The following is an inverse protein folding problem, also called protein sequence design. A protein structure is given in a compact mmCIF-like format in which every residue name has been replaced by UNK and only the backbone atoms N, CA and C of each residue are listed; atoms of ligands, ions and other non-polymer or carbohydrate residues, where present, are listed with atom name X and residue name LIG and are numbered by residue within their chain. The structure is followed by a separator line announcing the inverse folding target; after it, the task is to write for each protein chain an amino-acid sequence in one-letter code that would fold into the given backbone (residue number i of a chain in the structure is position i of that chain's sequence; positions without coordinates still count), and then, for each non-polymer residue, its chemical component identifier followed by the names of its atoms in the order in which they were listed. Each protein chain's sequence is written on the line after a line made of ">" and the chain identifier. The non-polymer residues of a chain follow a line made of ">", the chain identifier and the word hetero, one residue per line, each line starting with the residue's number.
data_IF_397881389695
#
_entry.id   IF_397881389695
#
_cell.length_a   1.000
_cell.length_b   1.000
_cell.length_c   1.000
_cell.angle_alpha   90.00
_cell.angle_beta   90.00
_cell.angle_gamma   90.00
#
_symmetry.space_group_name_H-M   'P 1'
#
loop_
_entity.id
_entity.type
_entity.pdbx_description
1 polymer ?
#
# COMPACT_ATOMS: atom_id res chain seq x y z
N UNK A 1 0.97 14.27 -52.59
CA UNK A 1 1.07 12.80 -52.32
C UNK A 1 2.29 12.21 -51.08
N UNK A 2 3.74 12.13 -52.06
CA UNK A 2 4.78 11.71 -51.25
C UNK A 2 5.24 12.28 -50.04
N UNK A 3 4.88 13.82 -49.81
CA UNK A 3 5.32 14.60 -49.07
C UNK A 3 4.47 14.01 -47.35
N UNK A 4 2.76 14.14 -47.89
CA UNK A 4 2.10 13.84 -46.81
C UNK A 4 2.08 12.17 -46.83
N UNK A 5 2.41 11.31 -47.35
CA UNK A 5 3.26 10.00 -46.83
C UNK A 5 4.25 10.00 -46.15
N UNK A 6 5.44 10.88 -46.65
CA UNK A 6 6.36 10.95 -45.36
C UNK A 6 5.94 11.41 -43.85
N UNK A 7 5.10 12.40 -43.97
CA UNK A 7 4.78 12.92 -42.45
C UNK A 7 4.10 12.30 -41.76
N UNK A 8 3.18 11.01 -42.46
CA UNK A 8 2.25 10.15 -41.94
C UNK A 8 2.97 8.93 -41.65
N UNK A 9 4.32 8.61 -42.43
CA UNK A 9 5.18 7.44 -41.76
C UNK A 9 6.24 8.08 -40.51
N UNK A 10 6.20 9.64 -40.46
CA UNK A 10 7.18 9.82 -39.46
C UNK A 10 6.03 10.04 -37.78
N UNK A 11 4.95 10.69 -38.27
CA UNK A 11 4.11 10.35 -36.76
C UNK A 11 3.79 8.86 -36.20
N UNK A 12 3.46 8.02 -37.59
CA UNK A 12 3.77 6.38 -37.04
C UNK A 12 4.73 6.22 -36.30
N UNK A 13 5.87 6.21 -36.76
CA UNK A 13 7.11 5.96 -35.98
C UNK A 13 7.45 6.80 -34.86
N UNK A 14 6.71 8.20 -34.60
CA UNK A 14 6.78 8.54 -33.35
C UNK A 14 5.99 7.94 -32.04
N UNK A 15 4.52 7.64 -32.36
CA UNK A 15 3.59 6.63 -31.96
C UNK A 15 4.24 5.60 -31.63
N UNK A 16 4.79 5.15 -32.16
CA UNK A 16 4.87 3.64 -31.97
C UNK A 16 6.46 3.40 -31.14
N UNK A 17 7.15 4.69 -31.00
CA UNK A 17 8.65 4.80 -30.30
C UNK A 17 7.94 5.40 -28.88
N UNK A 18 6.92 6.20 -28.93
CA UNK A 18 6.28 7.00 -27.71
C UNK A 18 5.62 5.67 -26.89
N UNK A 19 5.03 4.87 -27.32
CA UNK A 19 4.03 3.42 -26.75
C UNK A 19 5.28 2.40 -26.62
N UNK A 20 6.52 2.35 -27.44
CA UNK A 20 7.79 1.35 -26.75
C UNK A 20 8.52 1.93 -25.42
N UNK A 21 8.46 3.28 -25.13
CA UNK A 21 8.94 3.45 -24.25
C UNK A 21 8.04 3.65 -23.00
N UNK A 22 6.56 3.87 -23.38
CA UNK A 22 5.79 3.92 -22.40
C UNK A 22 5.62 2.35 -21.78
N UNK A 23 5.84 1.24 -22.72
CA UNK A 23 5.74 -0.16 -22.51
C UNK A 23 4.23 -0.56 -23.04
N UNK A 24 3.40 0.06 -23.75
CA UNK A 24 1.89 -0.17 -24.81
C UNK A 24 1.08 0.56 -23.95
N UNK A 25 -0.28 0.09 -24.34
CA UNK A 25 -1.41 1.32 -24.14
C UNK A 25 -2.14 0.60 -22.55
N UNK A 26 -1.05 -0.11 -21.74
CA UNK A 26 -1.51 -0.22 -20.07
C UNK A 26 -1.68 1.18 -19.61
N UNK A 27 -2.91 1.30 -18.29
CA UNK A 27 -3.46 2.21 -17.81
C UNK A 27 -1.67 2.70 -17.24
N UNK A 28 -1.19 2.38 -16.55
CA UNK A 28 0.18 2.04 -16.00
C UNK A 28 1.48 2.41 -16.83
N UNK A 29 2.73 3.66 -17.14
CA UNK A 29 3.05 3.01 -17.50
C UNK A 29 4.43 1.92 -16.97
N UNK A 30 5.21 1.32 -17.84
CA UNK A 30 6.52 0.59 -16.57
C UNK A 30 6.94 1.56 -16.28
N UNK A 31 7.44 0.85 -15.12
CA UNK A 31 8.84 0.88 -14.39
C UNK A 31 9.40 0.39 -14.11
N UNK A 32 10.73 0.69 -13.43
CA UNK A 32 11.27 -0.51 -12.95
C UNK A 32 11.31 -1.89 -12.05
N UNK A 33 10.18 -1.54 -11.63
CA UNK A 33 9.18 -2.51 -10.70
C UNK A 33 8.72 -3.84 -11.45
N UNK A 34 8.37 -3.02 -12.71
CA UNK A 34 7.70 -4.42 -13.56
C UNK A 34 8.69 -5.40 -14.07
N UNK A 35 9.81 -4.98 -13.81
CA UNK A 35 11.10 -5.95 -14.32
C UNK A 35 11.70 -6.86 -12.80
N UNK A 36 11.14 -6.61 -11.62
CA UNK A 36 11.27 -6.45 -10.42
C UNK A 36 11.05 -8.09 -10.06
N UNK A 37 11.80 -9.35 -9.55
CA UNK A 37 10.91 -10.57 -9.13
C UNK A 37 11.70 -11.38 -8.32
N UNK A 38 12.67 -10.78 -7.44
CA UNK A 38 13.35 -11.16 -6.68
C UNK A 38 13.40 -10.41 -5.23
N UNK A 39 14.35 -10.81 -4.40
CA UNK A 39 14.52 -10.06 -3.01
C UNK A 39 15.81 -9.94 -3.29
N UNK A 40 16.69 -10.18 -4.36
CA UNK A 40 18.13 -9.96 -4.42
C UNK A 40 18.18 -8.92 -6.00
N UNK A 41 18.45 -7.91 -4.85
CA UNK A 41 18.55 -6.25 -6.15
C UNK A 41 19.26 -6.59 -7.12
N UNK A 42 20.67 -7.39 -7.23
CA UNK A 42 21.75 -7.03 -8.68
C UNK A 42 20.73 -8.17 -9.55
N UNK A 43 19.85 -9.12 -9.34
CA UNK A 43 19.41 -9.54 -10.53
C UNK A 43 18.43 -9.16 -10.61
N UNK A 44 17.57 -8.01 -10.34
CA UNK A 44 16.46 -7.28 -10.61
C UNK A 44 17.10 -5.95 -11.36
N UNK A 45 18.29 -5.69 -11.02
CA UNK A 45 19.14 -4.56 -12.05
C UNK A 45 19.67 -5.13 -13.15
N UNK A 46 20.07 -6.49 -13.15
CA UNK A 46 20.66 -7.52 -14.20
C UNK A 46 18.33 -7.52 -15.62
N UNK A 47 17.44 -7.25 -14.84
CA UNK A 47 16.43 -7.81 -15.62
C UNK A 47 15.42 -6.54 -16.42
N UNK A 48 16.35 -4.96 -15.77
CA UNK A 48 16.03 -4.47 -16.22
C UNK A 48 16.99 -3.77 -17.92
N UNK A 49 15.96 -3.47 -18.55
CA UNK A 49 16.51 -3.06 -20.31
C UNK A 49 17.70 -1.91 -19.91
N UNK A 50 18.49 -2.18 -19.89
CA UNK A 50 19.61 -1.18 -19.51
C UNK A 50 19.50 0.43 -20.13
N UNK A 51 19.20 -0.12 -21.85
CA UNK A 51 19.15 1.34 -22.77
C UNK A 51 17.50 2.06 -21.79
N UNK A 52 16.63 1.10 -22.06
CA UNK A 52 15.62 2.18 -21.37
C UNK A 52 15.77 2.81 -19.96
N UNK A 53 16.60 2.07 -18.94
CA UNK A 53 17.21 2.67 -17.53
C UNK A 53 17.73 3.81 -18.12
N UNK A 54 18.82 3.70 -19.07
CA UNK A 54 19.77 4.68 -19.02
C UNK A 54 19.09 6.23 -19.67
N UNK A 55 18.10 5.97 -19.98
CA UNK A 55 17.13 7.02 -21.20
C UNK A 55 16.55 7.73 -19.88
N UNK A 56 15.86 7.14 -18.84
CA UNK A 56 14.92 6.97 -18.06
C UNK A 56 15.51 7.84 -17.12
N UNK A 57 16.87 7.60 -17.26
CA UNK A 57 17.61 7.95 -15.40
C UNK A 57 18.49 9.94 -16.56
N UNK A 58 18.79 9.82 -17.26
CA UNK A 58 19.22 10.74 -18.16
C UNK A 58 18.26 11.79 -18.20
N UNK A 59 17.03 11.51 -18.74
CA UNK A 59 15.84 12.17 -18.83
C UNK A 59 15.02 12.91 -17.54
N UNK A 60 15.32 12.19 -15.95
CA UNK A 60 14.51 12.01 -15.03
C UNK A 60 15.41 12.77 -14.38
N UNK A 61 17.01 12.92 -14.31
CA UNK A 61 18.14 13.49 -13.44
C UNK A 61 17.80 14.93 -13.07
N UNK A 62 16.78 15.37 -13.46
CA UNK A 62 16.41 17.13 -12.99
C UNK A 62 16.31 16.95 -11.47
N UNK A 63 15.02 16.33 -10.67
CA UNK A 63 14.37 16.38 -9.90
C UNK A 63 14.88 15.80 -8.31
N UNK A 64 15.48 15.00 -8.30
CA UNK A 64 16.00 14.04 -6.63
C UNK A 64 17.13 14.09 -6.87
N UNK A 65 18.09 14.48 -7.43
CA UNK A 65 19.13 14.64 -7.03
C UNK A 65 19.89 15.29 -6.20
N UNK A 66 18.91 16.58 -5.75
CA UNK A 66 19.46 18.16 -5.62
C UNK A 66 19.82 17.88 -3.39
N UNK A 67 20.84 18.07 -3.36
CA UNK A 67 20.51 18.37 -1.35
C UNK A 67 19.70 18.31 -1.11
N UNK A 68 19.38 17.38 -0.12
CA UNK A 68 17.88 17.43 0.75
C UNK A 68 17.46 18.64 1.35
N UNK A 69 16.37 18.97 0.30
CA UNK A 69 15.72 20.47 0.18
C UNK A 69 15.56 20.80 1.71
N UNK A 70 15.36 19.91 2.55
CA UNK A 70 14.33 20.62 3.91
C UNK A 70 15.68 20.45 4.95
N UNK A 71 17.10 20.53 4.55
CA UNK A 71 17.80 20.38 5.85
C UNK A 71 18.19 21.87 6.44
N UNK A 72 16.90 21.76 7.17
CA UNK A 72 16.99 23.18 8.09
C UNK A 72 17.72 23.09 9.04
N UNK A 73 18.13 22.50 9.89
CA UNK A 73 19.29 21.83 11.00
C UNK A 73 20.77 21.14 10.84
N UNK A 74 21.64 21.55 11.29
CA UNK A 74 22.44 20.92 11.39
C UNK A 74 22.75 19.84 12.03
N UNK A 75 23.50 17.76 11.48
CA UNK A 75 22.93 17.17 12.02
C UNK A 75 22.97 16.68 13.89
N UNK A 76 23.85 17.59 14.50
CA UNK A 76 23.77 17.83 15.87
C UNK A 76 22.97 18.29 16.22
N UNK A 77 22.20 19.56 15.94
CA UNK A 77 20.82 19.69 16.15
C UNK A 77 19.67 18.94 15.86
N UNK A 78 19.36 18.40 14.63
CA UNK A 78 18.47 17.32 14.52
C UNK A 78 18.32 16.44 14.98
N UNK A 79 19.33 15.77 15.59
CA UNK A 79 19.48 14.36 16.52
C UNK A 79 18.92 14.88 17.57
N UNK A 80 19.56 16.06 18.64
CA UNK A 80 18.93 16.79 19.61
C UNK A 80 17.47 16.31 20.13
N UNK A 81 16.72 17.30 18.58
CA UNK A 81 15.77 17.68 18.85
C UNK A 81 14.55 16.25 18.51
N UNK A 82 14.80 15.32 17.77
CA UNK A 82 14.72 14.23 17.54
C UNK A 82 14.72 13.04 18.71
N UNK A 83 15.63 13.77 19.68
CA UNK A 83 16.29 12.74 20.77
C UNK A 83 15.23 13.21 22.18
N UNK A 84 14.62 14.34 22.13
CA UNK A 84 13.79 14.76 23.16
C UNK A 84 12.15 14.25 22.45
N UNK A 85 11.98 14.50 21.10
CA UNK A 85 10.46 14.52 20.90
C UNK A 85 10.11 12.99 20.93
N UNK A 86 11.51 11.93 21.26
CA UNK A 86 11.13 10.24 21.47
C UNK A 86 11.19 9.91 23.37
N UNK A 87 11.48 10.95 23.79
CA UNK A 87 11.56 10.83 25.14
C UNK A 87 10.02 10.72 25.43
N UNK A 88 10.20 9.50 26.49
CA UNK A 88 8.61 8.74 26.96
C UNK A 88 8.41 9.40 28.12
N UNK A 89 7.63 10.08 28.43
CA UNK A 89 6.77 10.92 29.90
C UNK A 89 6.83 9.80 30.75
N UNK A 90 6.64 8.31 30.09
CA UNK A 90 6.27 7.56 30.98
C UNK A 90 6.58 6.19 30.73
N UNK A 91 7.77 5.60 30.80
CA UNK A 91 8.16 4.30 30.06
C UNK A 91 7.22 2.89 31.29
N UNK A 92 6.28 2.96 30.64
CA UNK A 92 4.87 2.37 31.10
C UNK A 92 4.92 0.80 29.84
N UNK A 93 5.11 -0.27 30.26
CA UNK A 93 4.51 -1.03 29.41
C UNK A 93 4.03 -1.83 29.85
N UNK A 94 2.68 -2.14 29.10
CA UNK A 94 1.62 -3.56 29.11
C UNK A 94 1.65 -4.31 28.37
N UNK A 95 1.34 -5.38 28.47
CA UNK A 95 1.37 -6.94 28.15
C UNK A 95 -0.32 -6.85 27.52
N UNK A 96 -0.45 -6.41 26.06
CA UNK A 96 -1.63 -6.87 25.36
C UNK A 96 -1.42 -8.39 24.75
N UNK A 97 -0.70 -8.83 24.61
CA UNK A 97 -0.36 -10.25 23.65
C UNK A 97 -0.26 -11.06 24.92
N UNK A 98 -1.37 -12.81 25.00
CA UNK A 98 -0.76 -13.76 25.76
C UNK A 98 0.56 -14.34 25.32
N UNK A 99 0.52 -14.47 24.16
CA UNK A 99 1.64 -15.29 22.97
C UNK A 99 2.82 -14.17 22.87
N UNK A 100 3.87 -14.95 22.28
CA UNK A 100 5.22 -14.07 22.07
C UNK A 100 5.26 -13.90 20.73
N UNK A 101 4.77 -15.03 19.67
CA UNK A 101 4.39 -15.32 18.53
C UNK A 101 3.72 -15.26 18.08
N UNK A 102 2.11 -14.28 17.51
CA UNK A 102 1.12 -14.61 17.57
C UNK A 102 1.35 -14.28 15.47
N UNK A 103 0.19 -15.01 14.95
CA UNK A 103 0.07 -14.67 13.64
C UNK A 103 -0.26 -12.98 13.57
N UNK A 104 0.48 -12.51 12.29
CA UNK A 104 -0.53 -10.97 12.17
C UNK A 104 -1.02 -10.80 10.84
N UNK A 105 -1.91 -9.92 10.88
CA UNK A 105 -2.65 -9.87 9.71
C UNK A 105 -2.59 -8.16 9.74
N UNK A 106 -2.34 -7.59 8.98
CA UNK A 106 -2.20 -6.53 8.48
C UNK A 106 -3.30 -5.61 7.53
N UNK A 107 -4.36 -5.29 7.69
CA UNK A 107 -5.36 -4.23 6.76
C UNK A 107 -4.72 -2.83 6.95
N UNK A 108 -4.24 -2.28 5.65
CA UNK A 108 -3.97 -0.99 5.40
C UNK A 108 -5.37 -1.02 4.70
N UNK A 109 -6.02 0.27 5.22
CA UNK A 109 -6.79 0.84 4.46
C UNK A 109 -6.85 2.40 3.79
N UNK A 110 -7.32 1.93 2.66
CA UNK A 110 -7.21 3.02 1.66
C UNK A 110 -7.72 4.49 2.09
N UNK A 111 -7.11 5.47 2.40
CA UNK A 111 -7.65 6.79 2.14
C UNK A 111 -8.47 6.76 3.68
N UNK A 112 -8.53 5.94 4.66
CA UNK A 112 -9.62 6.03 5.43
C UNK A 112 -9.47 7.21 6.59
N UNK A 113 -10.57 7.87 7.00
CA UNK A 113 -10.26 9.26 7.86
C UNK A 113 -11.12 9.18 8.91
N UNK A 114 -10.92 9.66 10.06
CA UNK A 114 -11.42 9.28 11.73
C UNK A 114 -13.26 9.95 11.02
N UNK A 115 -13.03 10.90 10.15
CA UNK A 115 -14.53 11.05 9.77
C UNK A 115 -15.03 10.22 9.25
N UNK A 116 -15.00 9.15 8.79
CA UNK A 116 -15.85 7.94 8.54
C UNK A 116 -16.03 6.32 9.55
N UNK A 117 -15.71 7.07 10.59
CA UNK A 117 -15.34 6.37 12.20
C UNK A 117 -16.19 6.86 13.25
N UNK A 118 -16.83 6.19 13.68
CA UNK A 118 -17.92 6.68 14.20
C UNK A 118 -17.26 6.69 16.08
N UNK A 119 -16.47 5.13 16.30
CA UNK A 119 -15.52 5.77 17.46
C UNK A 119 -14.64 6.35 17.63
N UNK A 120 -14.42 7.02 16.59
CA UNK A 120 -13.44 8.45 16.39
C UNK A 120 -13.77 9.86 15.99
N UNK A 121 -15.37 10.26 16.43
CA UNK A 121 -16.02 10.70 16.80
C UNK A 121 -16.58 11.28 14.88
N UNK A 122 -16.52 10.51 14.25
CA UNK A 122 -16.73 10.70 12.75
C UNK A 122 -18.46 10.41 11.85
N UNK A 123 -18.81 10.76 11.35
CA UNK A 123 -20.11 10.45 10.54
C UNK A 123 -20.70 8.72 11.44
N UNK A 124 -22.07 8.97 11.92
CA UNK A 124 -22.58 7.72 12.25
C UNK A 124 -22.90 6.84 11.02
N UNK A 125 -23.04 5.14 11.68
CA UNK A 125 -23.15 4.30 10.73
C UNK A 125 -22.71 4.27 9.42
N UNK A 126 -21.44 4.91 8.87
CA UNK A 126 -20.79 4.78 7.55
C UNK A 126 -19.83 3.12 7.91
N UNK A 127 -19.23 3.07 9.23
CA UNK A 127 -18.16 1.55 9.13
C UNK A 127 -18.82 1.03 10.92
N UNK A 128 -19.59 0.85 11.02
CA UNK A 128 -20.33 0.10 11.99
C UNK A 128 -19.64 -1.66 12.69
N UNK A 129 -18.87 -1.92 11.15
CA UNK A 129 -18.18 -3.14 11.59
C UNK A 129 -16.28 -2.46 12.70
N UNK A 130 -16.05 -1.88 11.76
CA UNK A 130 -15.05 -1.12 12.47
C UNK A 130 -15.37 -0.64 13.99
N UNK A 131 -16.67 0.15 14.05
CA UNK A 131 -16.83 0.56 15.03
C UNK A 131 -17.24 -0.67 16.11
N UNK A 132 -17.44 -1.98 15.89
CA UNK A 132 -17.70 -3.01 16.36
C UNK A 132 -16.21 -3.62 17.14
N UNK A 133 -15.20 -3.22 16.29
CA UNK A 133 -13.94 -3.87 16.53
C UNK A 133 -13.44 -3.21 17.26
N UNK A 134 -13.81 -1.89 17.18
CA UNK A 134 -12.96 -0.72 18.23
C UNK A 134 -13.44 -1.00 19.54
N UNK A 135 -14.91 -1.27 19.66
CA UNK A 135 -15.32 -1.56 21.06
C UNK A 135 -14.97 -2.81 21.87
N UNK A 136 -14.52 -3.75 21.20
CA UNK A 136 -14.46 -5.20 21.76
C UNK A 136 -12.74 -5.50 21.16
N UNK A 137 -11.70 -4.22 20.96
CA UNK A 137 -10.50 -4.63 20.73
C UNK A 137 -9.97 -3.40 21.82
N UNK A 138 -8.51 -2.96 20.46
CA UNK A 138 -8.19 -1.82 21.34
C UNK A 138 -7.82 -1.08 20.25
N UNK A 139 -8.44 0.38 20.48
CA UNK A 139 -8.51 1.92 19.55
C UNK A 139 -7.71 2.80 20.40
N UNK A 140 -6.67 3.03 19.14
CA UNK A 140 -5.78 4.12 19.30
C UNK A 140 -6.18 5.07 18.71
N UNK A 141 -6.82 5.94 19.63
CA UNK A 141 -7.39 7.53 19.27
C UNK A 141 -6.80 8.15 19.11
N UNK A 142 -5.47 8.21 19.18
CA UNK A 142 -4.74 9.39 18.31
C UNK A 142 -3.33 8.59 17.90
N UNK A 143 -3.39 8.46 16.73
CA UNK A 143 -2.81 7.75 15.68
C UNK A 143 -3.12 8.59 14.75
N UNK A 144 -2.11 9.20 14.01
CA UNK A 144 -2.43 10.19 12.79
C UNK A 144 -1.16 9.62 11.10
N UNK A 145 -1.42 9.84 10.38
CA UNK A 145 -1.05 9.49 9.36
C UNK A 145 0.15 10.29 9.00
N UNK A 146 1.26 10.03 8.71
CA UNK A 146 2.55 10.65 8.30
C UNK A 146 2.13 10.86 6.91
N UNK A 147 1.31 10.54 6.20
CA UNK A 147 1.36 11.40 4.77
C UNK A 147 0.01 11.40 4.19
N UNK A 148 0.28 11.95 2.45
CA UNK A 148 -1.19 11.85 2.02
C UNK A 148 -1.33 11.29 1.26
N UNK A 149 -0.30 10.10 0.61
CA UNK A 149 -0.10 9.33 -0.43
C UNK A 149 -0.06 7.47 0.10
N UNK A 150 -0.72 6.49 -0.49
CA UNK A 150 -0.06 4.86 -0.18
C UNK A 150 1.16 4.92 -0.03
N UNK A 151 1.97 5.50 -1.22
CA UNK A 151 3.72 4.72 -1.10
C UNK A 151 4.08 5.59 0.06
N UNK A 152 3.64 6.61 0.55
CA UNK A 152 3.97 6.99 2.29
C UNK A 152 3.61 6.29 3.05
N UNK A 153 2.35 6.28 3.27
CA UNK A 153 1.47 5.40 3.98
C UNK A 153 2.18 3.88 4.26
N UNK A 154 2.43 3.31 3.35
CA UNK A 154 3.18 2.24 3.46
C UNK A 154 4.65 2.29 3.37
N UNK A 155 5.38 3.36 3.53
CA UNK A 155 6.76 3.13 4.01
C UNK A 155 7.06 3.22 5.67
N UNK A 156 5.89 4.46 5.91
CA UNK A 156 5.75 4.65 7.42
C UNK A 156 5.56 3.54 8.03
N UNK A 157 3.98 2.44 7.89
CA UNK A 157 3.94 1.14 8.60
C UNK A 157 4.55 0.20 8.02
N UNK A 158 5.51 -0.16 7.37
CA UNK A 158 6.08 -1.08 7.15
C UNK A 158 7.87 -0.92 7.37
N UNK A 159 8.48 0.28 7.18
CA UNK A 159 9.34 0.78 7.47
C UNK A 159 9.85 1.82 9.17
N UNK A 160 8.85 2.12 9.71
CA UNK A 160 8.77 3.12 10.86
C UNK A 160 9.09 4.45 10.31
N UNK A 161 9.21 4.85 8.21
CA UNK A 161 9.62 6.20 7.77
C UNK A 161 8.75 7.06 7.99
N UNK A 162 9.38 8.26 8.56
CA UNK A 162 8.13 9.39 8.22
C UNK A 162 8.18 10.28 6.76
N UNK A 163 7.32 9.94 6.63
CA UNK A 163 6.54 11.03 5.04
C UNK A 163 7.16 12.57 4.83
N UNK A 164 7.85 12.31 4.01
CA UNK A 164 8.20 13.60 3.35
C UNK A 164 7.81 15.11 2.55
N UNK A 165 7.45 15.84 2.63
CA UNK A 165 6.60 16.28 1.41
C UNK A 165 7.35 16.53 -0.03
N UNK A 166 6.11 16.05 -0.64
CA UNK A 166 6.67 16.15 -2.29
C UNK A 166 7.42 15.25 -2.54
N UNK A 167 7.79 13.91 -1.70
CA UNK A 167 8.75 12.91 -2.17
C UNK A 167 8.00 11.77 -1.71
N UNK A 168 8.42 10.41 -1.69
CA UNK A 168 8.08 9.58 -1.35
C UNK A 168 9.13 8.39 -1.40
N UNK A 169 9.84 7.84 -0.16
CA UNK A 169 11.47 6.71 -0.31
C UNK A 169 10.93 5.83 -1.40
N UNK A 170 10.16 5.12 -1.72
CA UNK A 170 9.73 4.28 -2.10
C UNK A 170 10.06 4.21 -3.64
N UNK A 171 9.93 5.96 -4.33
CA UNK A 171 10.23 5.97 -5.71
C UNK A 171 11.95 6.30 -5.48
N UNK A 172 12.81 5.72 -4.54
CA UNK A 172 14.30 5.83 -4.69
C UNK A 172 14.45 4.80 -3.66
N UNK A 173 15.11 3.63 -4.99
CA UNK A 173 16.12 2.21 -4.09
C UNK A 173 16.69 2.73 -3.79
N UNK A 174 17.55 3.20 -3.86
CA UNK A 174 19.09 3.47 -3.50
C UNK A 174 18.74 4.14 -1.95
N UNK A 175 17.46 4.67 -1.64
CA UNK A 175 17.32 5.27 -0.32
C UNK A 175 16.45 3.93 0.75
N UNK A 176 15.67 3.28 -0.06
CA UNK A 176 15.23 2.42 0.89
C UNK A 176 16.11 1.60 1.66
N UNK A 177 16.95 0.65 0.02
CA UNK A 177 17.78 -0.06 0.78
C UNK A 177 18.56 0.10 2.03
N UNK A 178 18.52 0.84 2.74
CA UNK A 178 19.06 0.95 4.14
C UNK A 178 18.04 1.11 5.53
N UNK A 179 16.64 1.11 5.20
CA UNK A 179 15.54 1.29 6.02
C UNK A 179 15.67 -0.19 6.35
N UNK A 180 15.04 -0.43 7.71
CA UNK A 180 14.71 -1.62 8.46
C UNK A 180 13.63 -1.61 7.70
N UNK A 181 13.00 -2.88 7.75
CA UNK A 181 11.43 -3.62 7.51
C UNK A 181 10.66 -4.40 8.08
N UNK A 182 9.86 -4.08 9.25
CA UNK A 182 9.04 -5.14 9.50
C UNK A 182 9.18 -6.42 9.14
N UNK A 183 8.23 -6.68 7.99
CA UNK A 183 8.73 -8.08 7.30
C UNK A 183 9.86 -8.72 7.21
N UNK A 184 10.98 -8.01 7.26
CA UNK A 184 12.53 -8.83 7.00
C UNK A 184 12.35 -9.02 8.63
N UNK A 185 12.44 -8.00 9.44
CA UNK A 185 12.78 -8.21 10.84
C UNK A 185 11.74 -9.89 11.30
N UNK A 186 10.60 -9.81 11.24
CA UNK A 186 9.61 -10.83 11.13
C UNK A 186 10.05 -12.33 10.12
N UNK A 187 10.31 -12.20 8.97
CA UNK A 187 11.16 -13.25 8.78
C UNK A 187 12.41 -13.76 9.44
N UNK A 188 13.04 -12.99 9.85
CA UNK A 188 14.36 -13.00 10.46
C UNK A 188 13.97 -14.53 11.84
N UNK A 189 12.78 -14.41 12.27
CA UNK A 189 12.08 -14.69 13.57
C UNK A 189 11.08 -15.75 12.73
N UNK A 190 10.90 -15.92 11.48
CA UNK A 190 10.48 -17.49 10.96
C UNK A 190 9.12 -17.09 10.84
N UNK A 191 8.76 -15.64 10.14
CA UNK A 191 7.68 -15.24 9.99
C UNK A 191 7.41 -15.75 8.20
N UNK A 192 6.03 -16.01 7.64
CA UNK A 192 5.83 -16.30 6.72
C UNK A 192 5.71 -14.88 5.90
N UNK A 193 6.05 -14.32 5.10
CA UNK A 193 5.46 -13.04 4.61
C UNK A 193 4.69 -13.48 3.00
N UNK A 194 3.40 -12.35 2.94
CA UNK A 194 2.64 -12.53 2.08
C UNK A 194 1.79 -11.04 2.68
N UNK A 195 1.45 -10.55 1.03
CA UNK A 195 1.11 -9.45 0.77
C UNK A 195 -0.48 -9.19 -0.45
N UNK A 196 -0.91 -8.76 -0.17
CA UNK A 196 -2.60 -8.87 -1.10
C UNK A 196 -3.02 -7.43 -1.22
N UNK A 197 -3.35 -7.42 -2.84
CA UNK A 197 -3.93 -6.25 -3.11
C UNK A 197 -4.62 -6.19 -4.90
N UNK A 198 -5.87 -5.64 -4.89
CA UNK A 198 -6.60 -5.32 -5.71
C UNK A 198 -5.96 -5.33 -6.55
N UNK A 199 -5.63 -3.70 -6.50
CA UNK A 199 -4.46 -3.17 -7.56
C UNK A 199 -3.08 -3.56 -8.29
N UNK A 200 -2.53 -2.70 -9.16
CA UNK A 200 -1.48 -3.21 -9.98
C UNK A 200 0.00 -2.86 -8.96
N UNK A 201 0.55 -3.66 -8.35
CA UNK A 201 1.74 -3.07 -7.65
C UNK A 201 2.83 -2.77 -8.09
N UNK A 202 3.08 -2.64 -9.53
CA UNK A 202 3.96 -1.75 -10.34
C UNK A 202 4.07 -0.30 -9.87
N UNK A 203 2.51 0.14 -9.89
CA UNK A 203 2.74 1.21 -9.25
C UNK A 203 3.33 2.17 -8.32
N UNK A 204 3.73 3.36 -8.63
CA UNK A 204 4.61 4.13 -7.38
C UNK A 204 5.60 3.40 -6.83
N UNK A 205 6.27 2.46 -7.95
CA UNK A 205 7.52 1.33 -7.23
C UNK A 205 6.92 0.17 -5.97
N UNK A 206 5.71 -0.08 -5.75
CA UNK A 206 5.20 -0.76 -4.63
C UNK A 206 5.90 -2.31 -4.98
N UNK A 207 5.72 -2.70 -5.58
CA UNK A 207 6.73 -4.01 -6.13
C UNK A 207 7.66 -3.97 -5.79
N UNK A 208 8.68 -3.27 -6.04
CA UNK A 208 10.46 -3.25 -6.14
C UNK A 208 10.34 -3.03 -4.45
N UNK A 209 9.78 -2.38 -3.66
CA UNK A 209 9.78 -1.94 -2.30
C UNK A 209 9.40 -3.18 -1.33
N UNK A 210 8.25 -3.99 -1.59
CA UNK A 210 7.82 -5.15 -0.80
C UNK A 210 8.81 -6.21 -1.93
N UNK A 211 9.30 -6.57 -2.11
CA UNK A 211 10.24 -7.45 -2.66
C UNK A 211 11.54 -7.14 -1.57
N UNK A 212 11.95 -6.02 -1.92
CA UNK A 212 13.35 -5.27 -0.94
C UNK A 212 13.20 -5.72 0.73
N UNK A 213 11.38 -5.37 1.05
CA UNK A 213 11.17 -5.86 2.73
C UNK A 213 11.28 -7.27 3.16
N UNK A 214 11.43 -7.70 1.51
CA UNK A 214 11.41 -9.73 2.35
C UNK A 214 9.93 -10.12 1.77
N UNK A 215 8.76 -9.58 1.18
CA UNK A 215 7.66 -9.84 0.90
C UNK A 215 7.86 -10.51 -0.48
N UNK A 216 7.60 -11.74 -0.81
CA UNK A 216 8.25 -12.35 -2.38
C UNK A 216 6.97 -12.71 -2.64
N UNK A 217 5.89 -12.93 -2.20
CA UNK A 217 4.61 -13.81 -2.49
C UNK A 217 3.25 -12.58 -1.91
N UNK A 218 3.11 -12.02 -3.55
CA UNK A 218 2.51 -10.53 -3.71
C UNK A 218 1.66 -11.33 -4.77
N UNK A 219 0.30 -11.14 -3.88
CA UNK A 219 -0.78 -11.40 -4.94
C UNK A 219 -1.51 -10.00 -5.25
N UNK A 220 -1.92 -9.41 -6.64
CA UNK A 220 -1.85 -8.48 -7.20
C UNK A 220 -2.99 -8.26 -8.13
N UNK A 221 -3.03 -7.28 -8.94
CA UNK A 221 -3.99 -7.22 -10.20
C UNK A 221 -4.20 -8.56 -10.96
N UNK A 222 -3.07 -8.93 -11.22
CA UNK A 222 -2.63 -10.18 -12.08
C UNK A 222 -3.08 -11.55 -11.67
N UNK A 223 -3.90 -11.28 -10.39
CA UNK A 223 -4.05 -12.91 -10.17
C UNK A 223 -5.60 -13.03 -9.74
N UNK A 224 -6.40 -11.93 -9.82
CA UNK A 224 -7.88 -11.82 -10.66
C UNK A 224 -8.16 -12.20 -12.13
N UNK A 225 -9.18 -12.89 -11.80
CA UNK A 225 -10.06 -13.01 -13.16
C UNK A 225 -10.95 -11.60 -14.05
N UNK A 226 -11.23 -11.56 -14.98
CA UNK A 226 -11.24 -10.51 -15.41
C UNK A 226 -12.94 -9.72 -14.96
N UNK A 227 -13.84 -10.67 -14.24
CA UNK A 227 -15.08 -10.40 -14.14
C UNK A 227 -14.62 -10.16 -12.54
N UNK A 228 -13.84 -10.25 -11.63
CA UNK A 228 -13.43 -9.78 -10.37
C UNK A 228 -12.61 -8.62 -10.85
N UNK A 229 -12.29 -8.38 -11.57
CA UNK A 229 -11.94 -6.43 -11.66
C UNK A 229 -12.56 -5.57 -12.49
N UNK A 230 -13.32 -5.27 -11.51
CA UNK A 230 -14.57 -4.53 -11.60
C UNK A 230 -14.30 -3.32 -11.12
N UNK A 231 -13.47 -3.05 -10.42
CA UNK A 231 -13.08 -1.55 -9.99
C UNK A 231 -12.33 -0.99 -11.29
N UNK A 232 -12.23 0.30 -11.24
CA UNK A 232 -11.50 1.22 -12.20
C UNK A 232 -9.71 0.58 -11.93
N UNK A 233 -9.43 0.50 -10.81
CA UNK A 233 -7.98 0.05 -10.73
C UNK A 233 -7.59 -1.52 -10.74
N UNK A 234 -8.51 -2.67 -10.67
CA UNK A 234 -8.34 -3.51 -10.34
C UNK A 234 -10.02 -4.12 -9.59
N UNK A 235 -9.30 -5.50 -8.67
CA UNK A 235 -10.49 -5.57 -7.79
C UNK A 235 -10.69 -5.58 -6.80
N UNK A 236 -12.59 -5.15 -6.58
CA UNK A 236 -12.74 -4.58 -4.93
C UNK A 236 -12.06 -5.40 -4.05
N UNK A 237 -12.64 -4.88 -2.24
CA UNK A 237 -11.76 -5.20 -1.53
C UNK A 237 -12.25 -6.86 -1.19
N UNK A 238 -13.62 -6.69 -1.32
CA UNK A 238 -14.55 -7.90 -1.43
C UNK A 238 -13.30 -9.27 -1.51
N UNK A 239 -13.47 -9.07 -3.02
CA UNK A 239 -12.34 -10.05 -4.03
C UNK A 239 -11.11 -10.34 -3.11
N UNK A 240 -10.07 -9.22 -2.83
CA UNK A 240 -9.04 -9.02 -2.41
C UNK A 240 -9.28 -10.12 -1.09
N UNK A 241 -10.18 -9.59 0.11
CA UNK A 241 -9.88 -10.22 1.12
C UNK A 241 -10.78 -11.40 1.40
N UNK A 242 -11.14 -12.08 0.38
CA UNK A 242 -11.84 -13.25 0.35
C UNK A 242 -10.43 -14.32 -0.29
N UNK A 243 -9.86 -13.73 -1.02
CA UNK A 243 -8.30 -14.09 -1.75
C UNK A 243 -7.44 -14.77 -0.75
N UNK A 244 -7.39 -13.41 -0.07
CA UNK A 244 -6.61 -13.71 1.40
C UNK A 244 -6.70 -14.93 2.26
N UNK A 245 -7.90 -14.79 2.78
CA UNK A 245 -8.82 -15.66 3.37
C UNK A 245 -8.79 -17.02 3.50
N UNK A 246 -8.93 -17.51 1.68
CA UNK A 246 -8.63 -18.90 1.27
C UNK A 246 -6.86 -18.98 1.16
N UNK A 247 -5.98 -18.00 0.95
CA UNK A 247 -4.43 -18.08 1.01
C UNK A 247 -3.89 -18.29 2.49
N UNK A 248 -4.46 -17.75 3.40
CA UNK A 248 -3.50 -17.69 4.99
C UNK A 248 -4.18 -19.37 5.59
N UNK A 249 -5.10 -20.07 5.35
CA UNK A 249 -5.33 -21.30 5.67
C UNK A 249 -4.20 -22.28 5.20
N UNK A 250 -3.49 -22.13 4.44
CA UNK A 250 -2.68 -23.08 3.63
C UNK A 250 -0.71 -22.32 4.08
N UNK A 251 -0.80 -21.48 5.09
CA UNK A 251 0.40 -20.46 5.38
C UNK A 251 0.89 -21.86 6.61
N UNK A 252 2.07 -21.74 6.79
CA UNK A 252 2.47 -22.11 8.36
C UNK A 252 2.91 -20.97 8.98
N UNK A 253 2.37 -21.30 10.48
CA UNK A 253 2.49 -20.23 11.22
C UNK A 253 4.07 -20.51 12.28
N UNK A 254 4.36 -19.08 12.08
CA UNK A 254 3.56 -18.16 12.82
C UNK A 254 3.73 -17.26 11.24
N UNK A 255 2.75 -16.51 10.66
CA UNK A 255 2.77 -15.57 9.25
C UNK A 255 2.56 -14.48 9.68
N UNK A 256 3.38 -13.08 8.61
CA UNK A 256 2.79 -11.98 8.45
C UNK A 256 1.70 -12.01 7.04
N UNK A 257 0.97 -11.76 7.19
CA UNK A 257 -0.33 -10.92 6.03
C UNK A 257 -0.54 -9.56 6.00
N UNK A 258 -0.35 -8.94 4.64
CA UNK A 258 -0.48 -7.69 4.57
C UNK A 258 -1.70 -7.46 3.81
N UNK A 259 -2.82 -6.99 4.04
CA UNK A 259 -3.85 -6.50 2.89
C UNK A 259 -3.67 -5.24 2.81
N UNK A 260 -3.18 -4.91 1.58
CA UNK A 260 -3.77 -2.83 1.25
C UNK A 260 -5.78 -3.38 0.48
N UNK A 261 -6.71 -2.05 0.67
CA UNK A 261 -7.22 -1.92 0.43
C UNK A 261 -7.34 -1.15 -0.82
N UNK A 262 -8.61 -1.18 -1.81
CA UNK A 262 -8.55 0.01 -3.01
C UNK A 262 -9.82 0.35 -3.38
N UNK A 263 -11.04 0.11 -2.57
CA UNK A 263 -12.07 0.25 -3.21
C UNK A 263 -12.67 1.64 -2.95
N UNK A 264 -11.66 2.53 -1.47
CA UNK A 264 -12.45 3.17 -0.98
C UNK A 264 -11.39 4.74 -1.76
N UNK A 265 -10.37 3.87 -3.10
CA UNK A 265 -9.47 5.23 -3.84
C UNK A 265 -10.36 5.74 -5.10
N UNK A 266 -10.19 6.94 -5.44
CA UNK A 266 -11.27 7.27 -6.42
C UNK A 266 -11.07 6.65 -7.83
N UNK A 267 -12.58 6.94 -8.51
CA UNK A 267 -13.59 7.04 -8.36
C UNK A 267 -14.82 6.64 -7.71
N UNK A 268 -13.90 6.07 -6.31
CA UNK A 268 -15.11 5.90 -5.31
C UNK A 268 -16.41 4.49 -5.79
N UNK A 269 -16.35 4.05 -6.92
CA UNK A 269 -17.47 3.35 -7.21
C UNK A 269 -17.25 1.94 -6.66
N UNK A 270 -18.50 1.32 -6.12
CA UNK A 270 -18.86 0.06 -5.50
C UNK A 270 -19.91 -1.03 -6.18
N UNK A 271 -19.47 -2.28 -6.18
CA UNK A 271 -20.34 -3.28 -6.68
C UNK A 271 -21.90 -3.86 -5.57
N UNK A 272 -22.02 -2.42 -4.66
CA UNK A 272 -23.09 -2.49 -4.04
C UNK A 272 -24.12 -1.54 -4.34
N UNK A 273 -25.58 -1.72 -4.01
CA UNK A 273 -26.38 -0.57 -3.67
C UNK A 273 -26.16 0.35 -2.69
N UNK A 274 -25.72 1.67 -3.12
CA UNK A 274 -25.22 2.77 -1.98
C UNK A 274 -26.35 3.02 -1.18
N UNK A 275 -25.89 2.67 0.32
CA UNK A 275 -26.16 3.64 1.68
C UNK A 275 -26.23 5.13 1.56
N UNK A 276 -25.65 5.85 0.85
CA UNK A 276 -25.62 7.03 1.26
C UNK A 276 -26.00 7.90 -0.50
N UNK A 277 -27.03 8.70 -0.38
CA UNK A 277 -27.26 9.03 -2.05
C UNK A 277 -26.58 9.94 -1.96
N UNK A 278 -26.72 10.62 -3.37
CA UNK A 278 -25.77 11.42 -3.61
C UNK A 278 -24.65 11.10 -4.93
N UNK A 279 -24.32 11.84 -5.61
CA UNK A 279 -23.19 11.96 -6.82
C UNK A 279 -21.70 12.70 -6.45
N UNK A 280 -22.19 13.56 -5.98
CA UNK A 280 -21.33 13.99 -5.12
C UNK A 280 -19.79 13.11 -4.23
N UNK A 281 -18.68 14.13 -4.32
CA UNK A 281 -17.23 13.14 -3.71
C UNK A 281 -17.56 12.32 -2.36
N UNK A 282 -18.24 13.85 -1.45
CA UNK A 282 -18.22 12.88 -0.14
C UNK A 282 -19.38 11.64 0.23
N UNK A 283 -20.19 11.45 -0.66
CA UNK A 283 -21.52 10.72 -0.52
C UNK A 283 -20.62 9.40 -1.26
N UNK A 284 -20.31 9.86 -2.39
CA UNK A 284 -19.32 8.10 -3.07
C UNK A 284 -18.27 7.91 -2.45
N UNK A 285 -17.36 8.63 -1.41
CA UNK A 285 -16.40 7.91 -0.41
C UNK A 285 -16.62 7.18 0.73
N UNK A 286 -17.63 8.21 1.46
CA UNK A 286 -18.63 7.42 2.63
C UNK A 286 -19.26 5.96 1.82
N UNK A 287 -19.68 5.87 0.73
CA UNK A 287 -20.02 4.66 0.66
C UNK A 287 -19.25 3.66 -0.31
N UNK A 288 -18.37 3.82 -0.84
CA UNK A 288 -16.81 3.19 -1.05
C UNK A 288 -16.48 2.72 0.71
N UNK A 289 -15.84 3.42 1.59
CA UNK A 289 -15.89 3.09 2.98
C UNK A 289 -16.92 2.01 3.77
N UNK A 290 -18.47 2.05 3.31
CA UNK A 290 -19.33 1.29 3.57
C UNK A 290 -18.99 0.04 3.37
N UNK A 291 -18.51 0.21 1.96
CA UNK A 291 -18.48 -1.40 1.15
C UNK A 291 -16.87 -1.60 1.90
N UNK A 292 -15.92 -1.48 2.21
CA UNK A 292 -14.72 -1.86 2.89
C UNK A 292 -15.00 -2.64 3.89
N UNK A 293 -16.04 -2.09 4.98
CA UNK A 293 -16.52 -1.99 6.44
C UNK A 293 -17.26 -3.25 5.93
N UNK A 294 -18.12 -3.55 5.08
CA UNK A 294 -19.48 -4.48 4.92
C UNK A 294 -18.04 -5.57 4.37
N UNK A 295 -16.73 -5.56 3.60
CA UNK A 295 -15.99 -6.27 2.96
C UNK A 295 -15.39 -7.15 4.57
N UNK A 296 -14.88 -6.20 4.94
CA UNK A 296 -13.80 -6.64 6.35
C UNK A 296 -15.33 -7.40 7.64
N UNK A 297 -16.54 -7.67 7.62
CA UNK A 297 -17.70 -7.63 8.63
C UNK A 297 -17.47 -9.49 7.42
N UNK A 298 -17.43 -9.84 6.38
CA UNK A 298 -17.43 -11.07 5.49
C UNK A 298 -16.42 -11.68 5.82
N UNK A 299 -15.14 -10.78 5.63
CA UNK A 299 -14.06 -11.64 5.79
C UNK A 299 -13.64 -12.46 7.40
N UNK A 300 -14.21 -11.50 8.91
CA UNK A 300 -13.88 -11.76 10.04
C UNK A 300 -15.16 -12.67 10.24
N UNK A 301 -16.14 -13.08 9.63
CA UNK A 301 -17.08 -14.18 9.68
C UNK A 301 -16.66 -15.00 8.82
N UNK A 302 -15.82 -15.36 7.86
CA UNK A 302 -15.69 -16.87 7.24
C UNK A 302 -14.05 -17.18 8.15
N UNK A 303 -13.58 -16.22 8.72
CA UNK A 303 -12.14 -16.88 9.29
C UNK A 303 -12.48 -17.27 10.61
N UNK A 304 -13.53 -16.81 11.47
CA UNK A 304 -13.34 -16.75 13.19
C UNK A 304 -13.84 -18.18 13.74
N UNK A 305 -13.87 -19.10 12.78
CA UNK A 305 -14.01 -20.44 12.78
C UNK A 305 -12.53 -21.60 13.05
N UNK A 306 -11.38 -20.23 11.97
CA UNK A 306 -10.24 -20.99 11.51
C UNK A 306 -9.57 -21.41 12.69
N UNK A 307 -8.89 -22.47 12.54
CA UNK A 307 -7.43 -23.01 14.10
C UNK A 307 -6.37 -21.62 14.34
N UNK A 308 -5.81 -21.36 13.62
CA UNK A 308 -5.13 -20.26 13.37
C UNK A 308 -5.68 -19.06 14.37
N UNK A 309 -7.20 -18.19 14.16
CA UNK A 309 -7.87 -17.23 14.58
C UNK A 309 -7.39 -16.61 15.68
N UNK A 310 -7.73 -17.66 16.33
CA UNK A 310 -7.34 -17.49 18.18
C UNK A 310 -5.63 -16.69 18.40
N UNK A 311 -4.64 -17.26 17.97
CA UNK A 311 -3.31 -16.90 18.14
C UNK A 311 -3.19 -16.02 17.01
N UNK A 312 -4.09 -14.65 16.08
CA UNK A 312 -3.58 -14.22 15.36
C UNK A 312 -4.31 -12.69 15.99
N UNK A 313 -3.00 -11.88 15.60
CA UNK A 313 -3.20 -10.11 16.13
C UNK A 313 -3.38 -9.80 14.62
N UNK A 314 -4.85 -9.26 14.53
CA UNK A 314 -5.67 -8.37 13.81
C UNK A 314 -5.42 -6.60 13.60
N UNK A 315 -4.42 -6.11 12.73
CA UNK A 315 -4.20 -4.78 13.37
C UNK A 315 -4.67 -3.95 11.88
N UNK A 316 -5.81 -3.23 12.24
CA UNK A 316 -6.09 -2.36 11.06
C UNK A 316 -5.48 -0.47 11.15
N UNK A 317 -5.30 -0.11 9.96
CA UNK A 317 -4.53 1.01 10.09
C UNK A 317 -4.98 1.81 8.65
N UNK A 318 -5.10 2.92 8.72
CA UNK A 318 -5.08 3.55 7.71
C UNK A 318 -3.52 4.21 6.96
N UNK A 319 -3.45 3.56 5.56
CA UNK A 319 -2.56 4.76 4.99
C UNK A 319 -2.15 5.82 4.79
N UNK A 320 -3.03 6.78 4.62
CA UNK A 320 -3.27 7.86 4.56
C UNK A 320 -4.91 8.66 5.00
N UNK A 321 -5.25 9.56 5.31
CA UNK A 321 -6.76 10.43 5.23
C UNK A 321 -6.91 10.81 3.93
N UNK A 322 -8.25 11.06 3.58
CA UNK A 322 -9.11 11.52 2.28
C UNK A 322 -9.02 12.97 2.70
N UNK A 323 -8.85 13.61 1.76
CA UNK A 323 -8.44 15.38 1.62
C UNK A 323 -10.11 16.09 1.45
#
# INVERSE_FOLDING_TARGET
>A
LLLFAYYDTVMLLIVVLVLGIRGGWQQIPINESSAYFSKHQPANDAAVNTFWNAGKKTLGTGRFQQDHPYRFFTDEEANARIAQLFVPEKDTTFRVLTTTRPNIVIFLLESFTADVVESLGGEKNVTPFLDSLAYNGLLFSSIYSQGFRTDQGLASVLSGFPAQPNFSVIMSPEKYKSLQFLPEVLASHGYQNSFFYGGETGFANMKAYLLQSGIINITDKSSFDADEMNAKWGAHDGYVFQQQAVAIQKEQEPFLSIILSLSSHEPFTVPMETKFPGNDVPSKFKNSCAYTDLSLQAYFNSIKNAPWYANTLFILVADHGHL
#
